data_IF_390692875153
#
_entry.id   IF_390692875153
#
_cell.length_a   1.000
_cell.length_b   1.000
_cell.length_c   1.000
_cell.angle_alpha   90.00
_cell.angle_beta   90.00
_cell.angle_gamma   90.00
#
_symmetry.space_group_name_H-M   'P 1'
#
loop_
_entity.id
_entity.type
_entity.pdbx_description
1 polymer ?
#
# COMPACT_ATOMS: atom_id res chain seq x y z
N UNK A 1 17.26 0.74 -12.99
CA UNK A 1 17.34 1.25 -11.29
C UNK A 1 16.65 2.84 -11.73
N UNK A 2 15.64 2.96 -10.78
CA UNK A 2 15.44 4.29 -10.47
C UNK A 2 15.92 4.37 -9.03
N UNK A 3 16.17 5.61 -8.35
CA UNK A 3 16.67 5.99 -7.08
C UNK A 3 15.26 6.61 -6.52
N UNK A 4 15.48 6.57 -5.44
CA UNK A 4 14.04 6.95 -4.39
C UNK A 4 15.36 7.96 -3.09
N UNK A 5 14.27 8.69 -3.12
CA UNK A 5 14.83 10.00 -2.13
C UNK A 5 14.35 9.44 -0.38
N UNK A 6 15.80 9.92 0.49
CA UNK A 6 15.49 8.72 1.38
C UNK A 6 14.25 9.02 2.39
N UNK A 7 13.66 10.02 1.90
CA UNK A 7 12.33 10.59 2.82
C UNK A 7 11.48 9.49 2.35
N UNK A 8 11.27 9.23 1.60
CA UNK A 8 10.47 8.08 1.02
C UNK A 8 10.37 7.35 1.03
N UNK A 9 11.58 6.27 1.79
CA UNK A 9 12.43 5.07 1.56
C UNK A 9 11.84 3.83 2.89
N UNK A 10 11.49 4.73 4.00
CA UNK A 10 10.49 4.16 5.06
C UNK A 10 9.21 3.38 4.38
N UNK A 11 8.61 5.05 3.87
CA UNK A 11 7.28 4.39 2.93
C UNK A 11 7.20 3.38 1.90
N UNK A 12 8.53 3.15 0.93
CA UNK A 12 8.28 2.37 0.03
C UNK A 12 8.20 1.03 0.61
N UNK A 13 9.52 0.55 1.52
CA UNK A 13 9.54 -0.18 2.35
C UNK A 13 8.36 -1.25 2.33
N UNK A 14 7.26 -0.03 3.07
CA UNK A 14 6.54 -0.64 4.12
C UNK A 14 5.11 -1.06 3.13
N UNK A 15 5.35 0.06 2.15
CA UNK A 15 4.00 -0.29 0.95
C UNK A 15 4.39 -2.16 0.45
N UNK A 16 5.84 -1.99 0.29
CA UNK A 16 6.37 -3.11 -0.66
C UNK A 16 6.00 -4.15 0.38
N UNK A 17 6.21 -4.60 1.49
CA UNK A 17 6.13 -5.55 2.50
C UNK A 17 4.85 -5.50 2.61
N UNK A 18 3.03 -5.06 2.37
CA UNK A 18 2.27 -5.10 2.53
C UNK A 18 1.39 -5.35 1.00
N UNK A 19 2.60 -5.29 -0.04
CA UNK A 19 1.96 -5.54 -1.97
C UNK A 19 0.62 -6.04 -1.61
N UNK A 20 0.71 -7.60 -1.64
CA UNK A 20 -0.35 -8.41 -1.48
C UNK A 20 -1.33 -8.33 -0.50
N UNK A 21 -1.27 -7.55 0.29
CA UNK A 21 -2.41 -7.68 1.42
C UNK A 21 -3.48 -6.45 1.24
N UNK A 22 -4.03 -6.70 0.35
CA UNK A 22 -5.34 -6.11 -0.54
C UNK A 22 -6.70 -6.86 0.26
N UNK A 23 -7.53 -5.41 0.02
CA UNK A 23 -8.88 -5.73 0.54
C UNK A 23 -9.96 -5.76 -0.19
N UNK A 24 -10.35 -6.79 -0.96
CA UNK A 24 -10.81 -6.97 -2.06
C UNK A 24 -12.70 -7.60 -1.38
N UNK A 25 -13.71 -6.90 -2.36
CA UNK A 25 -14.68 -7.35 -2.30
C UNK A 25 -15.06 -8.00 -4.14
N UNK A 26 -15.51 -9.08 -3.84
CA UNK A 26 -15.97 -10.06 -4.94
C UNK A 26 -17.47 -9.44 -5.32
N UNK A 27 -17.93 -8.97 -6.47
CA UNK A 27 -19.03 -9.32 -6.97
C UNK A 27 -19.47 -9.73 -8.18
N UNK A 28 -20.86 -9.51 -8.66
CA UNK A 28 -21.13 -10.37 -9.50
C UNK A 28 -20.49 -9.83 -10.64
N UNK A 29 -19.90 -10.69 -11.19
CA UNK A 29 -18.55 -10.34 -12.50
C UNK A 29 -17.35 -9.69 -12.67
N UNK A 30 -17.18 -8.72 -11.29
CA UNK A 30 -16.05 -7.95 -11.17
C UNK A 30 -15.11 -8.01 -9.44
N UNK A 31 -14.33 -8.18 -9.37
CA UNK A 31 -13.71 -7.47 -8.32
C UNK A 31 -13.36 -6.68 -8.26
N UNK A 32 -13.55 -5.91 -7.01
CA UNK A 32 -13.59 -4.39 -6.33
C UNK A 32 -12.06 -4.53 -5.58
N UNK A 33 -11.45 -3.50 -5.75
CA UNK A 33 -9.90 -3.12 -4.93
C UNK A 33 -10.10 -2.27 -3.93
N UNK A 34 -10.95 -2.16 -2.47
CA UNK A 34 -10.75 -1.45 -1.97
C UNK A 34 -9.87 -0.35 -1.42
N UNK A 35 -9.20 -1.20 -1.30
CA UNK A 35 -7.70 -0.40 -0.05
C UNK A 35 -6.73 -1.44 0.42
N UNK A 36 -5.54 -1.15 1.37
CA UNK A 36 -4.80 -2.23 1.91
C UNK A 36 -5.47 -2.29 3.15
N UNK A 37 -4.61 -3.54 3.57
CA UNK A 37 -5.79 -3.56 5.17
C UNK A 37 -4.64 -3.24 6.56
N UNK A 38 -5.22 -1.96 6.83
CA UNK A 38 -4.44 -1.10 7.50
C UNK A 38 -3.82 -1.76 8.99
N UNK A 39 -4.48 -2.86 9.48
CA UNK A 39 -3.83 -3.59 10.54
C UNK A 39 -2.53 -4.67 9.89
N UNK A 40 -2.27 -5.08 8.72
CA UNK A 40 -1.19 -5.69 8.12
C UNK A 40 -0.10 -4.29 8.05
N UNK A 41 -0.89 -3.16 7.36
CA UNK A 41 0.42 -2.27 7.52
C UNK A 41 0.83 -1.91 8.96
N UNK A 42 -0.30 -1.98 9.88
CA UNK A 42 0.57 -1.60 11.40
C UNK A 42 1.24 -2.91 12.02
N UNK A 43 1.27 -3.96 11.25
CA UNK A 43 2.18 -5.26 11.63
C UNK A 43 3.80 -4.64 11.12
N UNK A 44 3.35 -4.52 9.66
CA UNK A 44 4.48 -4.08 8.29
C UNK A 44 5.15 -3.07 9.49
N UNK A 45 4.64 -1.68 9.74
CA UNK A 45 5.44 -0.33 10.82
C UNK A 45 6.18 -1.10 11.68
N UNK A 46 6.00 -1.89 12.50
CA UNK A 46 6.03 -2.52 13.42
C UNK A 46 7.52 -3.24 13.91
N UNK A 47 7.13 -4.46 12.94
CA UNK A 47 7.76 -4.98 12.03
C UNK A 47 9.61 -4.33 11.67
N UNK A 48 9.35 -2.97 10.88
CA UNK A 48 10.50 -2.90 10.02
C UNK A 48 10.79 -1.75 10.87
N UNK A 49 10.48 -1.27 12.51
CA UNK A 49 10.49 -0.32 13.40
C UNK A 49 10.66 1.32 12.21
N UNK A 50 9.83 1.34 11.58
CA UNK A 50 9.04 2.64 10.72
C UNK A 50 8.02 3.34 11.80
N UNK A 51 8.24 4.66 11.86
CA UNK A 51 7.54 5.57 12.26
C UNK A 51 5.93 6.28 11.59
N UNK A 52 4.90 6.55 12.40
CA UNK A 52 4.00 7.18 11.75
C UNK A 52 3.82 7.88 10.84
N UNK A 53 4.84 8.37 10.67
CA UNK A 53 5.10 9.63 9.76
C UNK A 53 5.40 9.54 8.17
N UNK A 54 5.61 7.57 8.25
CA UNK A 54 5.26 7.24 6.90
C UNK A 54 3.92 6.61 6.42
N UNK A 55 3.02 7.04 7.54
CA UNK A 55 1.98 6.13 6.87
C UNK A 55 0.83 7.37 6.00
N UNK A 56 0.93 8.76 5.95
CA UNK A 56 0.64 9.66 4.89
C UNK A 56 1.00 9.05 3.85
N UNK A 57 2.53 8.85 3.83
CA UNK A 57 3.40 8.48 2.28
C UNK A 57 2.38 7.11 1.31
N UNK A 58 2.45 6.36 2.60
CA UNK A 58 2.11 4.84 2.30
C UNK A 58 0.17 4.84 1.38
N UNK A 59 -0.15 5.85 2.40
CA UNK A 59 -2.00 6.01 1.78
C UNK A 59 -1.76 6.86 0.28
N UNK A 60 -0.24 7.70 -0.01
CA UNK A 60 -0.28 7.97 -1.49
C UNK A 60 0.01 6.98 -2.53
N UNK A 61 0.73 5.89 -1.76
CA UNK A 61 0.99 4.81 -2.89
C UNK A 61 -0.34 4.36 -3.34
N UNK A 62 -1.18 3.83 -2.07
CA UNK A 62 -2.20 2.88 -2.12
C UNK A 62 -3.37 3.83 -3.09
N UNK A 63 -3.46 4.83 -2.82
CA UNK A 63 -4.50 5.78 -3.91
C UNK A 63 -3.79 5.40 -5.16
N UNK A 64 -2.76 5.97 -5.51
CA UNK A 64 -1.96 5.50 -6.73
C UNK A 64 -2.38 4.07 -7.53
N UNK A 65 -2.37 3.11 -6.27
CA UNK A 65 -2.23 1.76 -6.83
C UNK A 65 -3.65 1.43 -7.55
N UNK A 66 -4.54 1.60 -6.41
CA UNK A 66 -6.25 1.98 -6.85
C UNK A 66 -6.49 2.36 -8.20
N UNK A 67 -5.92 3.62 -8.34
CA UNK A 67 -6.45 4.39 -9.61
C UNK A 67 -5.86 3.10 -10.93
N UNK A 68 -4.62 2.19 -10.66
CA UNK A 68 -4.44 1.79 -11.86
C UNK A 68 -5.26 0.82 -11.36
N UNK A 69 -5.48 -0.16 -10.70
CA UNK A 69 -6.56 -1.50 -11.13
C UNK A 69 -7.78 -0.97 -11.52
N UNK A 70 -8.35 0.32 -11.08
CA UNK A 70 -9.47 1.09 -11.68
C UNK A 70 -9.40 0.76 -13.42
N UNK A 71 -7.80 0.89 -13.86
CA UNK A 71 -8.11 0.99 -15.42
C UNK A 71 -7.49 0.06 -16.22
N UNK A 72 -7.44 -1.30 -15.33
CA UNK A 72 -6.88 -2.89 -15.73
C UNK A 72 -7.49 -3.71 -15.65
N UNK A 73 -9.24 -3.26 -15.64
CA UNK A 73 -10.26 -4.15 -15.63
C UNK A 73 -11.31 -3.34 -16.39
#
# INVERSE_FOLDING_TARGET
MFEVWASNWDALLAFLAVETQWRIAAGVGALIWIGLDYSAVDVAFRRLGIGDDAFAAVQQMERAALDVFARAD
#
